data_IF_167824657148
#
_entry.id   IF_167824657148
#
_cell.length_a   1.000
_cell.length_b   1.000
_cell.length_c   1.000
_cell.angle_alpha   90.00
_cell.angle_beta   90.00
_cell.angle_gamma   90.00
#
_symmetry.space_group_name_H-M   'P 1'
#
loop_
_entity.id
_entity.type
_entity.pdbx_description
1 polymer ?
#
# COMPACT_ATOMS: atom_id res chain seq x y z
N UNK A 1 17.60 67.33 -66.69
CA UNK A 1 17.73 65.65 -66.24
C UNK A 1 18.92 65.08 -65.22
N UNK A 2 17.86 65.08 -64.03
CA UNK A 2 17.63 64.33 -62.46
C UNK A 2 17.94 62.81 -62.93
N UNK A 3 18.60 62.04 -62.78
CA UNK A 3 18.88 60.74 -62.46
C UNK A 3 18.73 60.20 -60.48
N UNK A 4 17.22 59.51 -60.64
CA UNK A 4 17.01 59.00 -59.30
C UNK A 4 17.72 57.79 -59.14
N UNK A 5 17.85 57.57 -58.03
CA UNK A 5 18.85 56.42 -57.75
C UNK A 5 17.83 56.16 -56.95
N UNK A 6 17.25 54.84 -56.96
CA UNK A 6 16.40 53.97 -55.94
C UNK A 6 17.42 52.89 -54.75
N UNK A 7 17.29 53.50 -53.51
CA UNK A 7 17.92 52.29 -52.87
C UNK A 7 17.00 51.40 -52.28
N UNK A 8 17.31 50.07 -52.78
CA UNK A 8 16.20 49.00 -52.53
C UNK A 8 16.69 48.53 -50.86
N UNK A 9 15.81 48.32 -49.99
CA UNK A 9 15.62 47.87 -48.28
C UNK A 9 14.97 46.20 -48.80
N UNK A 10 16.32 45.53 -48.42
CA UNK A 10 15.99 43.94 -48.08
C UNK A 10 15.77 44.53 -46.69
N UNK A 11 14.33 43.67 -46.03
CA UNK A 11 13.65 43.12 -44.97
C UNK A 11 14.47 41.92 -44.36
N UNK A 12 15.43 42.16 -43.17
CA UNK A 12 15.71 40.95 -42.26
C UNK A 12 14.66 40.52 -41.72
N UNK A 13 14.70 39.19 -42.28
CA UNK A 13 13.85 37.85 -41.37
C UNK A 13 14.23 37.53 -40.24
N UNK A 14 13.70 38.19 -39.46
CA UNK A 14 14.52 37.70 -37.39
C UNK A 14 13.56 36.46 -37.57
N UNK A 15 14.51 35.25 -37.76
CA UNK A 15 13.74 33.84 -37.74
C UNK A 15 13.75 33.90 -35.79
N UNK A 16 12.19 33.87 -35.10
CA UNK A 16 11.70 33.53 -34.38
C UNK A 16 11.84 31.48 -33.99
N UNK A 17 13.06 31.38 -33.08
CA UNK A 17 13.08 30.14 -32.70
C UNK A 17 11.93 29.44 -31.53
N UNK A 18 11.13 28.98 -31.91
CA UNK A 18 10.27 28.78 -31.21
C UNK A 18 11.14 27.85 -30.26
N UNK A 19 11.55 27.81 -29.33
CA UNK A 19 11.54 26.93 -28.47
C UNK A 19 10.21 25.70 -28.13
N UNK A 20 10.92 24.36 -28.58
CA UNK A 20 9.16 23.60 -28.64
C UNK A 20 9.47 23.14 -27.04
N UNK A 21 8.74 23.90 -26.27
CA UNK A 21 8.37 22.98 -24.30
C UNK A 21 7.75 21.75 -25.16
N UNK A 22 8.74 20.90 -24.79
CA UNK A 22 8.58 19.73 -24.43
C UNK A 22 7.63 19.51 -23.19
N UNK A 23 6.42 19.31 -23.53
CA UNK A 23 5.56 18.61 -22.61
C UNK A 23 5.50 17.31 -21.73
N UNK A 24 5.50 17.57 -20.50
CA UNK A 24 5.78 16.19 -19.88
C UNK A 24 4.80 15.20 -20.61
N UNK A 25 5.88 14.01 -20.80
CA UNK A 25 4.92 12.67 -21.72
C UNK A 25 3.87 12.18 -21.18
N UNK A 26 2.87 11.65 -21.23
CA UNK A 26 1.79 10.98 -19.86
C UNK A 26 2.48 10.35 -19.52
N UNK A 27 2.36 9.53 -18.38
CA UNK A 27 2.92 8.90 -17.40
C UNK A 27 2.21 7.39 -18.20
N UNK A 28 3.12 6.59 -18.17
CA UNK A 28 2.77 4.84 -18.61
C UNK A 28 2.05 4.19 -17.72
N UNK A 29 1.04 3.79 -18.49
CA UNK A 29 -0.04 2.58 -17.31
C UNK A 29 0.27 1.25 -18.04
N UNK A 30 0.55 0.12 -17.54
CA UNK A 30 1.40 -1.04 -17.88
C UNK A 30 -0.45 -1.55 -18.25
N UNK A 31 -0.88 -2.55 -19.27
CA UNK A 31 -1.84 -3.29 -19.53
C UNK A 31 -1.90 -4.32 -18.60
N UNK A 32 -3.00 -5.16 -18.90
CA UNK A 32 -3.29 -6.22 -17.99
C UNK A 32 -2.08 -7.41 -18.07
N UNK A 33 -1.94 -7.74 -17.45
CA UNK A 33 -0.79 -9.06 -17.15
C UNK A 33 0.70 -8.95 -18.06
N UNK A 34 0.91 -7.71 -18.20
CA UNK A 34 2.36 -7.02 -19.19
C UNK A 34 2.61 -5.68 -18.26
N UNK A 35 3.86 -6.02 -17.85
CA UNK A 35 5.05 -4.87 -17.56
C UNK A 35 5.68 -4.32 -18.47
N UNK A 36 5.90 -3.21 -19.16
CA UNK A 36 6.73 -2.89 -20.05
C UNK A 36 8.07 -2.86 -19.32
N UNK A 37 9.37 -2.83 -19.54
CA UNK A 37 10.65 -2.72 -19.28
C UNK A 37 11.59 -2.09 -20.00
N UNK A 38 12.29 -1.17 -19.13
CA UNK A 38 13.08 -0.32 -19.99
C UNK A 38 14.50 -0.80 -19.57
N UNK A 39 15.53 -0.65 -20.13
CA UNK A 39 16.77 -0.67 -20.14
C UNK A 39 17.02 0.26 -19.06
N UNK A 40 18.05 0.60 -17.89
CA UNK A 40 18.73 1.34 -17.04
C UNK A 40 18.99 2.77 -17.93
N UNK A 41 20.00 2.69 -19.07
CA UNK A 41 20.26 3.18 -20.52
C UNK A 41 19.36 4.06 -21.08
N UNK A 42 18.37 3.75 -21.18
CA UNK A 42 16.63 4.10 -21.85
C UNK A 42 16.53 5.08 -20.77
N UNK A 43 16.65 4.98 -19.87
CA UNK A 43 15.93 6.69 -18.47
C UNK A 43 17.12 6.92 -17.77
N UNK A 44 18.58 6.78 -18.07
CA UNK A 44 19.65 7.88 -17.73
C UNK A 44 20.01 7.57 -16.61
N UNK A 45 19.48 6.15 -16.02
CA UNK A 45 19.49 5.13 -15.04
C UNK A 45 21.17 4.35 -15.00
N UNK A 46 22.05 5.17 -13.94
CA UNK A 46 23.15 4.06 -14.28
C UNK A 46 23.38 2.97 -13.97
N UNK A 47 23.27 1.99 -14.73
CA UNK A 47 23.44 0.23 -14.75
C UNK A 47 23.97 -0.67 -14.02
N UNK A 48 25.36 0.19 -13.97
CA UNK A 48 26.25 -0.15 -12.75
C UNK A 48 26.13 -0.64 -11.05
N UNK A 49 25.93 1.25 -10.57
CA UNK A 49 25.08 1.34 -9.63
C UNK A 49 23.74 0.62 -8.75
N UNK A 50 22.57 0.69 -10.53
CA UNK A 50 21.35 -0.09 -10.11
C UNK A 50 21.86 -1.81 -9.79
N UNK A 51 22.88 -1.94 -10.41
CA UNK A 51 23.09 -3.68 -10.69
C UNK A 51 23.65 -3.97 -8.92
N UNK A 52 24.59 -2.54 -8.62
CA UNK A 52 24.99 -2.82 -7.08
C UNK A 52 23.75 -2.56 -6.23
N UNK A 53 22.94 -1.73 -6.50
CA UNK A 53 21.77 -2.30 -5.42
C UNK A 53 20.97 -3.05 -5.21
N UNK A 54 20.54 -4.06 -6.76
CA UNK A 54 19.92 -5.12 -6.68
C UNK A 54 21.07 -6.41 -6.35
N UNK A 55 21.98 -6.57 -6.33
CA UNK A 55 22.62 -7.59 -5.73
C UNK A 55 22.75 -7.19 -4.21
N UNK A 56 22.61 -6.07 -3.74
CA UNK A 56 23.11 -5.93 -2.27
C UNK A 56 21.57 -6.33 -1.68
N UNK A 57 20.43 -6.02 -2.52
CA UNK A 57 18.68 -6.39 -2.26
C UNK A 57 19.05 -8.20 -1.60
N UNK A 58 19.64 -8.93 -3.02
CA UNK A 58 19.63 -10.02 -2.72
C UNK A 58 19.96 -11.17 -1.96
N UNK A 59 21.62 -9.97 -1.34
CA UNK A 59 22.25 -10.26 -0.48
C UNK A 59 21.41 -10.02 1.45
N UNK A 60 20.52 -9.76 1.28
CA UNK A 60 19.33 -9.69 2.69
C UNK A 60 18.24 -10.08 2.45
N UNK A 61 18.78 -11.63 2.68
CA UNK A 61 17.17 -12.82 2.71
C UNK A 61 17.02 -13.19 4.37
N UNK A 62 15.92 -12.66 4.90
CA UNK A 62 15.69 -12.34 6.12
C UNK A 62 15.78 -14.02 6.73
N UNK A 63 16.19 -14.37 8.41
CA UNK A 63 15.98 -15.13 8.53
C UNK A 63 14.87 -16.21 9.12
N UNK A 64 13.75 -15.35 8.63
CA UNK A 64 12.32 -16.19 8.23
C UNK A 64 12.34 -17.15 8.14
N UNK A 65 11.61 -18.60 8.62
CA UNK A 65 11.85 -19.82 7.96
C UNK A 65 11.00 -20.04 7.10
N UNK A 66 11.60 -20.40 5.57
CA UNK A 66 11.52 -21.05 3.97
C UNK A 66 9.46 -21.49 4.46
N UNK A 67 9.55 -22.70 5.16
CA UNK A 67 8.62 -23.20 5.18
C UNK A 67 7.76 -23.41 6.40
N UNK A 68 7.75 -21.83 7.03
CA UNK A 68 6.87 -21.24 8.08
C UNK A 68 6.76 -21.87 9.13
N UNK A 69 8.14 -22.83 9.58
CA UNK A 69 7.92 -23.40 11.01
C UNK A 69 7.99 -22.75 12.02
N UNK A 70 8.21 -21.60 11.66
CA UNK A 70 8.06 -20.08 13.24
C UNK A 70 6.95 -19.63 13.37
N UNK A 71 6.22 -19.62 12.31
CA UNK A 71 4.68 -19.15 11.98
C UNK A 71 3.87 -19.55 12.95
N UNK A 72 3.52 -20.68 14.00
CA UNK A 72 2.68 -21.08 15.29
C UNK A 72 2.92 -20.31 16.20
N UNK A 73 4.74 -20.23 16.71
CA UNK A 73 5.07 -19.14 17.67
C UNK A 73 5.28 -17.76 17.63
N UNK A 74 5.24 -17.44 16.17
CA UNK A 74 5.02 -16.02 15.57
C UNK A 74 3.41 -15.50 15.82
N UNK A 75 2.74 -16.33 15.34
CA UNK A 75 1.40 -15.28 14.91
C UNK A 75 0.24 -16.65 15.48
N UNK A 76 0.41 -17.52 15.87
CA UNK A 76 -0.49 -18.56 16.28
C UNK A 76 -0.50 -19.44 15.00
N UNK A 77 -1.68 -20.62 15.18
CA UNK A 77 -1.69 -21.44 14.40
C UNK A 77 -1.92 -21.40 12.65
N UNK A 78 -0.81 -22.19 12.44
CA UNK A 78 -1.05 -22.46 10.85
C UNK A 78 -2.14 -23.07 10.71
N UNK A 79 -2.48 -22.38 9.20
CA UNK A 79 -3.55 -22.39 8.52
C UNK A 79 -3.67 -23.51 7.44
N UNK A 80 -4.82 -24.61 7.37
CA UNK A 80 -4.66 -25.54 6.23
C UNK A 80 -4.23 -25.29 4.97
N UNK A 81 -4.93 -23.86 4.72
CA UNK A 81 -4.80 -23.27 3.07
C UNK A 81 -3.40 -22.04 2.96
N UNK A 82 -2.42 -21.93 3.93
CA UNK A 82 -1.07 -21.43 3.43
C UNK A 82 -0.88 -22.05 2.64
N UNK A 83 0.70 -21.78 1.66
CA UNK A 83 1.44 -22.51 1.32
C UNK A 83 2.77 -22.87 2.04
N UNK A 84 2.80 -23.87 1.74
CA UNK A 84 4.17 -24.65 2.84
C UNK A 84 5.03 -23.87 2.72
N UNK A 85 5.93 -23.03 1.20
CA UNK A 85 7.07 -22.58 1.67
C UNK A 85 6.50 -21.13 1.59
N UNK A 86 7.44 -20.06 1.61
CA UNK A 86 7.68 -18.57 1.36
C UNK A 86 8.54 -18.72 0.15
N UNK A 87 8.26 -17.61 -0.50
CA UNK A 87 9.71 -17.24 -1.75
C UNK A 87 10.71 -16.78 -0.94
N UNK A 88 12.00 -16.70 -1.91
CA UNK A 88 13.78 -16.16 -0.82
C UNK A 88 13.29 -14.74 -1.43
N UNK A 89 13.85 -13.82 -0.95
CA UNK A 89 13.81 -12.40 -1.21
C UNK A 89 13.54 -12.42 -2.80
N UNK A 90 12.75 -11.06 -2.95
CA UNK A 90 12.80 -10.77 -4.43
C UNK A 90 12.35 -9.27 -4.50
N UNK A 91 12.05 -9.32 -5.64
CA UNK A 91 12.15 -7.76 -5.62
C UNK A 91 11.96 -6.58 -6.96
N UNK A 92 11.04 -5.95 -7.19
CA UNK A 92 10.89 -5.34 -8.79
C UNK A 92 11.43 -3.95 -8.51
N UNK A 93 11.47 -2.92 -9.32
CA UNK A 93 11.89 -1.47 -9.03
C UNK A 93 11.00 -1.38 -10.41
N UNK A 94 10.29 -0.01 -10.10
CA UNK A 94 9.47 0.43 -11.24
C UNK A 94 9.60 2.24 -11.17
N UNK A 95 10.37 2.70 -11.80
CA UNK A 95 10.97 3.78 -12.73
C UNK A 95 10.28 4.80 -13.62
N UNK A 96 9.33 5.42 -13.23
CA UNK A 96 8.59 6.13 -14.27
C UNK A 96 7.79 5.40 -15.16
N UNK A 97 6.66 4.73 -14.02
CA UNK A 97 6.27 3.45 -14.73
C UNK A 97 6.86 2.19 -15.66
N UNK A 98 7.74 2.00 -15.47
CA UNK A 98 8.72 0.82 -16.42
C UNK A 98 9.50 0.28 -15.68
N UNK A 99 9.18 -1.18 -14.87
CA UNK A 99 10.21 -2.13 -15.01
C UNK A 99 11.69 -2.01 -15.43
N UNK A 100 12.68 -1.80 -14.19
CA UNK A 100 14.33 -1.46 -14.42
C UNK A 100 15.05 -2.32 -13.75
N UNK A 101 14.08 -3.01 -13.06
CA UNK A 101 15.05 -4.10 -11.92
C UNK A 101 14.01 -5.04 -11.35
N UNK A 102 14.48 -6.11 -11.50
CA UNK A 102 13.61 -7.61 -10.95
C UNK A 102 14.39 -8.48 -10.16
N UNK A 103 14.78 -9.28 -9.62
CA UNK A 103 15.44 -10.30 -9.21
C UNK A 103 14.24 -11.31 -7.81
N UNK A 104 14.85 -12.98 -7.82
CA UNK A 104 14.12 -13.56 -7.45
C UNK A 104 12.79 -13.77 -8.08
N UNK A 105 12.24 -14.95 -7.42
CA UNK A 105 10.75 -15.26 -8.02
C UNK A 105 9.66 -14.13 -7.14
N UNK A 106 9.44 -13.39 -8.14
CA UNK A 106 8.62 -12.37 -7.86
C UNK A 106 6.81 -12.84 -8.30
N UNK A 107 6.63 -13.71 -8.91
CA UNK A 107 5.59 -14.53 -9.27
C UNK A 107 5.36 -14.96 -8.60
N UNK A 108 5.74 -15.81 -7.74
CA UNK A 108 5.52 -16.74 -6.28
C UNK A 108 4.18 -15.71 -5.73
N UNK A 109 3.30 -16.63 -5.02
CA UNK A 109 2.06 -16.05 -4.05
C UNK A 109 2.40 -16.62 -3.16
N UNK A 110 2.92 -15.89 -1.72
CA UNK A 110 2.72 -15.91 -0.13
C UNK A 110 2.17 -14.80 0.34
N UNK A 111 2.25 -15.00 1.44
CA UNK A 111 1.41 -13.86 2.74
C UNK A 111 2.17 -12.95 2.85
N UNK A 112 1.92 -11.65 2.87
CA UNK A 112 2.14 -10.13 2.85
C UNK A 112 1.82 -9.61 3.80
N UNK A 113 1.48 -10.42 5.22
CA UNK A 113 1.19 -9.90 6.32
C UNK A 113 0.42 -8.55 6.30
N UNK A 114 0.99 -7.43 6.94
CA UNK A 114 0.47 -6.05 7.41
C UNK A 114 0.56 -5.55 6.00
N UNK A 115 0.75 -5.91 4.98
CA UNK A 115 0.60 -4.87 3.68
C UNK A 115 -1.11 -4.47 3.18
N UNK A 116 -1.71 -5.90 3.62
CA UNK A 116 -3.20 -6.02 3.45
C UNK A 116 -3.40 -4.65 4.03
N UNK A 117 -3.63 -4.05 5.14
CA UNK A 117 -3.52 -3.30 6.00
C UNK A 117 -3.72 -1.93 4.69
N UNK A 118 -2.72 -1.95 3.96
CA UNK A 118 -2.97 -0.51 2.90
C UNK A 118 -3.44 -0.79 1.90
N UNK A 119 -3.88 -2.26 1.93
CA UNK A 119 -5.03 -2.98 0.66
C UNK A 119 -6.65 -2.50 1.24
N UNK A 120 -6.90 -2.57 2.40
CA UNK A 120 -7.78 -2.37 3.54
C UNK A 120 -8.13 -0.38 3.37
N UNK A 121 -7.49 0.35 3.12
CA UNK A 121 -7.40 1.65 2.99
C UNK A 121 -7.54 1.89 1.52
N UNK A 122 -7.23 1.18 0.44
CA UNK A 122 -7.65 1.06 -0.89
C UNK A 122 -9.03 0.71 -1.09
N UNK A 123 -9.33 -0.16 -0.26
CA UNK A 123 -11.27 -0.36 -0.29
C UNK A 123 -12.25 -0.02 0.30
N UNK A 124 -11.02 1.25 1.30
CA UNK A 124 -12.26 2.07 2.09
C UNK A 124 -11.94 3.58 0.66
N UNK A 125 -11.07 3.67 0.37
CA UNK A 125 -11.45 5.15 -1.02
C UNK A 125 -12.22 4.53 -1.52
N UNK A 126 -12.19 3.56 -2.45
CA UNK A 126 -13.34 2.86 -3.28
C UNK A 126 -15.09 2.89 -2.62
N UNK A 127 -14.91 2.96 -1.38
CA UNK A 127 -16.23 3.30 -0.55
C UNK A 127 -16.68 4.37 -0.93
N UNK A 128 -15.47 5.52 -0.26
CA UNK A 128 -15.35 7.00 -0.39
C UNK A 128 -15.91 7.76 -2.29
N UNK A 129 -15.42 6.98 -2.89
CA UNK A 129 -15.26 7.16 -4.14
C UNK A 129 -17.02 6.97 -4.33
N UNK A 130 -17.44 5.97 -3.99
CA UNK A 130 -19.15 5.64 -4.43
C UNK A 130 -19.76 5.99 -3.61
N UNK A 131 -19.23 7.57 -2.89
CA UNK A 131 -20.34 8.02 -1.64
C UNK A 131 -20.98 6.76 0.02
N UNK A 132 -20.26 5.88 -0.18
CA UNK A 132 -20.88 4.70 0.84
C UNK A 132 -20.61 5.23 1.77
N UNK A 133 -19.40 5.87 2.05
CA UNK A 133 -19.19 6.44 3.41
C UNK A 133 -17.94 7.73 3.39
N UNK A 134 -18.42 8.73 4.40
CA UNK A 134 -17.84 9.65 4.35
C UNK A 134 -16.94 9.76 6.01
N UNK A 135 -15.11 9.86 5.82
CA UNK A 135 -14.59 9.70 6.65
C UNK A 135 -14.44 10.22 7.83
N UNK A 136 -15.12 11.26 8.15
CA UNK A 136 -15.42 11.88 9.42
C UNK A 136 -16.93 11.58 10.24
N UNK A 137 -17.49 10.71 9.33
CA UNK A 137 -18.94 9.96 10.10
C UNK A 137 -18.55 9.42 10.71
N UNK A 138 -19.60 8.87 11.88
CA UNK A 138 -19.48 7.68 12.82
C UNK A 138 -19.78 6.46 12.06
N UNK A 139 -18.90 5.21 12.46
CA UNK A 139 -19.12 4.21 11.79
C UNK A 139 -20.89 3.59 11.77
N UNK A 140 -21.38 3.68 12.96
CA UNK A 140 -22.44 3.21 13.62
C UNK A 140 -23.66 3.97 12.27
N UNK A 141 -23.39 4.85 11.75
CA UNK A 141 -24.35 5.50 10.75
C UNK A 141 -24.73 4.73 9.70
N UNK A 142 -23.57 3.72 9.14
CA UNK A 142 -23.85 2.71 8.41
C UNK A 142 -23.65 1.24 8.74
N UNK A 143 -22.95 1.00 9.78
CA UNK A 143 -23.35 -0.23 10.51
C UNK A 143 -23.85 -0.92 11.57
N UNK A 144 -24.93 -1.42 11.40
CA UNK A 144 -25.91 -1.86 12.47
C UNK A 144 -25.80 -2.77 12.80
N UNK A 145 -24.66 -3.87 13.12
CA UNK A 145 -24.57 -5.00 13.25
C UNK A 145 -24.34 -5.15 15.41
N UNK A 146 -24.55 -4.09 15.67
CA UNK A 146 -24.01 -4.53 16.76
C UNK A 146 -22.58 -3.66 17.69
N UNK A 147 -21.66 -3.95 16.79
CA UNK A 147 -20.42 -3.44 16.91
C UNK A 147 -19.87 -2.05 17.38
N UNK A 148 -21.06 -1.25 17.37
CA UNK A 148 -20.96 0.22 17.39
C UNK A 148 -22.11 0.95 18.36
N UNK A 149 -22.56 0.18 19.23
CA UNK A 149 -23.98 0.33 19.81
C UNK A 149 -23.67 0.74 21.02
N UNK A 150 -22.71 0.62 21.81
CA UNK A 150 -21.84 1.11 23.16
C UNK A 150 -22.03 2.66 22.93
N UNK A 151 -21.99 3.66 24.17
CA UNK A 151 -21.46 5.18 23.99
C UNK A 151 -20.21 5.23 23.41
N UNK A 152 -19.37 4.60 24.06
CA UNK A 152 -18.26 4.59 23.26
C UNK A 152 -18.18 4.77 21.60
N UNK A 153 -18.51 3.51 21.42
CA UNK A 153 -18.53 2.72 19.98
C UNK A 153 -19.01 3.45 18.88
N UNK A 154 -19.79 3.87 19.50
CA UNK A 154 -20.93 5.21 19.00
C UNK A 154 -20.26 6.37 18.06
N UNK A 155 -19.17 6.78 19.05
CA UNK A 155 -18.29 8.20 18.55
C UNK A 155 -17.06 7.15 17.20
N UNK A 156 -16.55 6.27 17.38
CA UNK A 156 -15.98 5.78 16.46
C UNK A 156 -16.34 6.34 14.61
N UNK A 157 -15.51 7.05 13.75
CA UNK A 157 -15.34 7.20 12.91
C UNK A 157 -14.17 6.32 11.55
N UNK A 158 -15.02 6.35 10.44
CA UNK A 158 -14.13 5.65 9.13
C UNK A 158 -12.59 6.06 9.54
N UNK A 159 -12.15 7.30 9.78
CA UNK A 159 -11.20 8.26 9.80
C UNK A 159 -10.45 7.74 10.97
N UNK A 160 -11.02 6.99 11.81
CA UNK A 160 -10.25 6.82 13.32
C UNK A 160 -9.72 5.45 12.80
N UNK A 161 -10.21 4.41 12.37
CA UNK A 161 -9.89 3.45 12.02
C UNK A 161 -8.50 3.23 10.82
N UNK A 162 -8.60 4.39 9.41
CA UNK A 162 -8.22 4.23 8.70
C UNK A 162 -6.79 4.40 9.40
N UNK A 163 -6.73 5.66 10.71
CA UNK A 163 -5.75 6.05 11.43
C UNK A 163 -4.97 4.87 12.60
N UNK A 164 -6.06 4.04 13.12
CA UNK A 164 -5.24 3.00 14.30
C UNK A 164 -5.92 4.20 15.62
N UNK A 165 -6.66 4.88 15.40
CA UNK A 165 -6.84 5.64 16.42
C UNK A 165 -8.52 5.36 17.41
N UNK A 166 -9.06 4.38 16.86
CA UNK A 166 -10.80 3.94 17.55
C UNK A 166 -10.51 4.15 18.53
N UNK A 167 -9.28 2.94 19.40
CA UNK A 167 -9.99 3.22 21.04
C UNK A 167 -11.37 2.34 20.88
N UNK A 168 -11.73 1.70 19.87
CA UNK A 168 -12.63 0.56 19.75
C UNK A 168 -13.04 -0.66 20.96
N UNK A 169 -13.79 -0.72 21.65
CA UNK A 169 -13.92 -1.70 22.53
C UNK A 169 -14.71 -3.10 22.42
N UNK A 170 -14.54 -3.86 22.91
CA UNK A 170 -15.09 -5.47 22.19
C UNK A 170 -14.25 -6.01 22.20
N UNK A 171 -14.71 -7.38 21.64
CA UNK A 171 -14.47 -8.62 21.46
C UNK A 171 -14.49 -9.03 19.93
N UNK A 172 -13.91 -9.47 18.98
CA UNK A 172 -13.79 -9.98 17.61
C UNK A 172 -13.32 -11.46 17.19
N UNK A 173 -14.10 -12.07 16.87
CA UNK A 173 -13.73 -14.06 16.70
C UNK A 173 -13.04 -13.99 18.14
N UNK A 174 -13.48 -14.28 19.05
CA UNK A 174 -12.70 -14.59 20.56
C UNK A 174 -11.44 -13.59 20.55
N UNK A 175 -11.20 -12.44 20.15
CA UNK A 175 -10.03 -11.77 20.56
C UNK A 175 -10.20 -10.75 20.99
N UNK A 176 -9.71 -10.00 22.18
CA UNK A 176 -10.21 -9.11 22.69
C UNK A 176 -9.70 -7.52 21.85
N UNK A 177 -10.22 -6.26 21.76
CA UNK A 177 -9.84 -5.42 21.51
C UNK A 177 -8.31 -4.80 21.65
N UNK A 178 -8.23 -5.28 23.05
CA UNK A 178 -6.54 -4.73 23.30
C UNK A 178 -5.69 -5.27 23.47
N UNK A 179 -6.22 -6.62 22.67
CA UNK A 179 -4.95 -7.89 22.12
C UNK A 179 -4.38 -6.90 20.64
N UNK A 180 -3.00 -6.61 21.18
CA UNK A 180 -2.53 -5.76 19.49
C UNK A 180 -1.79 -6.67 19.36
N UNK A 181 -0.99 -8.18 19.79
CA UNK A 181 -0.28 -8.71 18.95
C UNK A 181 0.84 -8.54 19.01
N UNK A 182 1.72 -7.80 20.18
CA UNK A 182 2.72 -7.74 20.40
C UNK A 182 3.24 -8.97 21.65
N UNK A 183 2.75 -9.58 21.87
CA UNK A 183 2.92 -10.88 22.96
C UNK A 183 3.55 -11.84 21.62
N UNK A 184 2.95 -11.96 20.84
CA UNK A 184 3.43 -13.28 19.57
C UNK A 184 4.88 -13.04 19.16
N UNK A 185 5.33 -11.69 19.54
CA UNK A 185 7.07 -11.11 19.28
C UNK A 185 7.55 -11.12 20.57
N UNK A 186 7.65 -11.90 21.64
CA UNK A 186 8.06 -12.11 22.93
C UNK A 186 8.13 -11.12 23.88
N UNK A 187 7.10 -10.40 23.11
CA UNK A 187 7.35 -8.89 24.21
C UNK A 187 6.73 -8.95 25.69
N UNK A 188 6.51 -10.55 25.96
CA UNK A 188 5.56 -10.67 27.57
C UNK A 188 3.78 -9.90 26.76
N UNK A 189 3.21 -10.61 27.69
CA UNK A 189 2.13 -9.95 28.19
C UNK A 189 1.22 -8.46 28.66
N UNK A 190 1.33 -7.86 27.55
CA UNK A 190 0.17 -6.67 27.69
C UNK A 190 -0.62 -6.32 29.29
N UNK A 191 0.17 -5.20 29.77
CA UNK A 191 -0.51 -5.00 30.96
C UNK A 191 -2.17 -4.19 30.11
N UNK A 192 -3.32 -4.51 30.74
CA UNK A 192 -4.52 -3.83 30.26
C UNK A 192 -4.19 -2.16 30.94
N UNK A 193 -4.05 -1.73 30.11
CA UNK A 193 -4.56 0.35 29.89
C UNK A 193 -5.99 0.45 29.88
N UNK A 194 -6.05 1.52 30.43
CA UNK A 194 -7.99 2.19 29.92
C UNK A 194 -7.74 2.92 28.96
N UNK A 195 -8.77 3.09 28.66
CA UNK A 195 -8.94 3.35 26.88
C UNK A 195 -9.02 4.65 26.93
N UNK A 196 -8.58 5.35 26.31
CA UNK A 196 -9.03 6.89 25.76
C UNK A 196 -10.08 7.39 24.98
N UNK A 197 -10.74 8.40 24.57
CA UNK A 197 -11.89 8.75 24.00
C UNK A 197 -11.40 8.30 22.36
N UNK A 198 -12.31 8.13 21.69
CA UNK A 198 -12.12 7.33 20.09
C UNK A 198 -11.35 8.85 19.70
N UNK A 199 -9.99 8.73 18.74
CA UNK A 199 -9.37 9.62 18.01
C UNK A 199 -8.43 10.55 18.73
N UNK A 200 -8.17 9.97 20.00
CA UNK A 200 -7.12 10.67 21.15
C UNK A 200 -5.91 10.09 21.17
N UNK A 201 -5.75 8.46 20.81
CA UNK A 201 -4.60 8.02 20.95
C UNK A 201 -4.31 6.62 19.94
N UNK A 202 -3.27 6.91 19.26
CA UNK A 202 -2.60 6.22 18.20
C UNK A 202 -2.24 4.35 18.91
N UNK A 203 -2.87 3.35 18.37
CA UNK A 203 -2.62 2.14 18.69
C UNK A 203 -2.37 1.22 17.62
N UNK A 204 -1.72 1.05 17.22
CA UNK A 204 -1.54 -0.52 16.20
C UNK A 204 -1.89 -1.43 16.42
N UNK A 205 -2.79 -1.82 15.99
CA UNK A 205 -3.55 -2.89 16.16
C UNK A 205 -4.31 -3.70 15.34
N UNK A 206 -4.68 -5.18 15.38
CA UNK A 206 -5.00 -5.75 14.69
C UNK A 206 -6.22 -6.20 14.28
N UNK A 207 -6.69 -6.46 16.07
CA UNK A 207 -8.41 -6.19 16.22
C UNK A 207 -9.33 -5.55 15.52
N UNK A 208 -9.06 -4.30 15.91
CA UNK A 208 -9.29 -2.88 15.05
C UNK A 208 -9.23 -3.35 14.13
N UNK A 209 -8.21 -3.56 13.16
CA UNK A 209 -8.38 -3.48 12.07
C UNK A 209 -9.01 -4.44 11.46
N UNK A 210 -9.83 -5.89 11.98
CA UNK A 210 -10.39 -6.41 11.78
C UNK A 210 -11.82 -6.32 11.79
N UNK A 211 -12.37 -5.36 12.65
CA UNK A 211 -13.39 -4.59 13.05
C UNK A 211 -13.41 -3.96 11.60
N UNK A 212 -12.79 -3.00 10.90
CA UNK A 212 -12.82 -2.10 10.24
C UNK A 212 -13.33 -3.22 8.87
N UNK A 213 -12.33 -4.46 8.74
CA UNK A 213 -12.64 -4.98 7.54
C UNK A 213 -14.05 -5.74 7.29
N UNK A 214 -14.25 -5.90 9.15
CA UNK A 214 -16.00 -6.07 8.77
C UNK A 214 -17.08 -5.07 8.54
N UNK A 215 -16.70 -4.17 8.83
CA UNK A 215 -17.36 -3.05 9.03
C UNK A 215 -17.64 -2.66 6.95
N UNK A 216 -15.99 -2.38 6.54
CA UNK A 216 -16.31 -2.50 4.77
C UNK A 216 -17.19 -3.78 4.62
N UNK A 217 -17.25 -4.92 4.52
CA UNK A 217 -18.11 -6.04 4.02
C UNK A 217 -19.32 -5.71 4.05
N UNK A 218 -19.83 -4.92 5.51
CA UNK A 218 -21.34 -4.49 5.45
C UNK A 218 -21.73 -3.02 4.80
N UNK A 219 -20.85 -2.56 4.72
CA UNK A 219 -21.25 -1.48 3.90
C UNK A 219 -21.16 -1.93 2.27
N UNK A 220 -20.02 -2.38 2.01
CA UNK A 220 -21.02 -3.06 0.63
C UNK A 220 -21.42 -3.97 0.41
N UNK A 221 -22.15 -4.66 1.53
CA UNK A 221 -22.79 -5.88 0.96
C UNK A 221 -22.48 -6.96 0.67
N UNK A 222 -21.11 -7.17 0.51
CA UNK A 222 -20.36 -7.95 -0.45
C UNK A 222 -18.93 -8.27 0.33
N UNK A 223 -18.14 -9.46 0.42
CA UNK A 223 -17.09 -9.88 0.68
C UNK A 223 -16.30 -8.82 0.32
N UNK A 224 -15.23 -7.94 1.08
CA UNK A 224 -14.04 -7.24 0.82
C UNK A 224 -12.96 -7.82 -0.36
N UNK A 225 -12.63 -9.04 -0.26
CA UNK A 225 -11.98 -9.62 -1.71
C UNK A 225 -12.74 -9.24 -2.74
N UNK A 226 -13.92 -9.35 -2.75
CA UNK A 226 -14.44 -9.60 -3.92
C UNK A 226 -14.87 -8.16 -4.96
N UNK A 227 -15.21 -7.11 -3.82
CA UNK A 227 -15.15 -5.86 -3.81
C UNK A 227 -13.47 -5.17 -4.79
N UNK A 228 -12.41 -5.74 -3.49
CA UNK A 228 -11.06 -5.21 -4.18
C UNK A 228 -10.98 -6.25 -5.34
N UNK A 229 -11.45 -7.22 -5.61
CA UNK A 229 -11.00 -7.60 -7.15
C UNK A 229 -11.42 -6.43 -8.46
N UNK A 230 -13.01 -6.77 -8.78
CA UNK A 230 -13.65 -5.65 -9.20
C UNK A 230 -13.68 -4.46 -9.32
N UNK A 231 -13.26 -3.60 -8.42
CA UNK A 231 -13.23 -2.45 -7.99
C UNK A 231 -11.81 -1.72 -8.49
N UNK A 232 -10.60 -2.53 -8.18
CA UNK A 232 -9.23 -2.32 -8.04
C UNK A 232 -7.92 -3.05 -8.81
N UNK A 233 -8.62 -4.17 -8.58
CA UNK A 233 -7.01 -5.14 -9.17
C UNK A 233 -7.50 -5.48 -10.37
N UNK A 234 -8.56 -5.55 -11.46
CA UNK A 234 -9.62 -5.80 -12.41
C UNK A 234 -9.37 -4.37 -13.42
N UNK A 235 -9.62 -3.21 -12.49
CA UNK A 235 -9.18 -2.07 -13.39
C UNK A 235 -7.57 -1.55 -13.71
N UNK A 236 -6.78 -1.89 -12.67
CA UNK A 236 -5.30 -1.93 -12.80
C UNK A 236 -4.48 -3.23 -13.43
N UNK A 237 -5.67 -4.21 -13.75
CA UNK A 237 -4.84 -5.13 -14.65
C UNK A 237 -3.95 -5.81 -13.98
N UNK A 238 -4.37 -6.16 -12.80
CA UNK A 238 -3.61 -7.17 -11.84
C UNK A 238 -4.21 -8.70 -12.16
N UNK A 239 -3.30 -9.41 -11.48
CA UNK A 239 -3.42 -10.93 -11.94
C UNK A 239 -4.52 -11.62 -11.33
N UNK A 240 -5.13 -12.67 -11.33
CA UNK A 240 -6.05 -13.44 -10.21
C UNK A 240 -5.65 -14.24 -9.45
N UNK A 241 -4.30 -14.44 -9.37
CA UNK A 241 -3.53 -15.53 -8.59
C UNK A 241 -3.57 -15.31 -7.03
N UNK A 242 -3.72 -13.90 -6.56
CA UNK A 242 -3.90 -13.78 -4.69
C UNK A 242 -5.05 -13.98 -4.53
N UNK A 243 -4.80 -14.00 -3.15
CA UNK A 243 -5.98 -14.56 -2.09
C UNK A 243 -5.36 -13.95 -0.97
N UNK A 244 -7.19 -13.44 -0.72
CA UNK A 244 -7.12 -13.06 0.37
C UNK A 244 -8.24 -13.95 1.88
N UNK A 245 -7.75 -14.72 2.99
CA UNK A 245 -8.27 -15.86 3.04
C UNK A 245 -8.62 -15.32 4.29
N UNK A 246 -9.90 -15.73 4.87
CA UNK A 246 -10.66 -15.45 6.33
C UNK A 246 -9.89 -16.28 7.64
N UNK A 247 -10.05 -15.82 8.58
CA UNK A 247 -9.79 -17.07 9.80
C UNK A 247 -11.18 -17.94 9.79
N UNK A 248 -10.27 -19.05 10.62
CA UNK A 248 -11.42 -20.03 10.57
C UNK A 248 -12.82 -20.04 10.85
N UNK A 249 -13.05 -18.53 11.69
CA UNK A 249 -14.04 -18.66 12.71
C UNK A 249 -14.94 -17.18 11.95
N UNK A 250 -13.92 -16.19 11.07
CA UNK A 250 -14.05 -14.78 10.74
C UNK A 250 -15.45 -14.88 9.19
N UNK A 251 -16.43 -15.57 9.49
CA UNK A 251 -17.92 -15.68 8.71
C UNK A 251 -18.62 -14.81 9.38
N UNK A 252 -19.17 -14.45 8.49
CA UNK A 252 -20.54 -13.92 9.03
C UNK A 252 -21.79 -13.91 8.26
N UNK A 253 -23.06 -13.90 8.22
CA UNK A 253 -24.01 -13.93 7.25
C UNK A 253 -24.37 -12.73 6.87
N UNK A 254 -24.40 -12.93 5.57
CA UNK A 254 -24.71 -11.45 4.43
C UNK A 254 -25.94 -12.14 3.41
N UNK A 255 -26.92 -11.66 3.44
CA UNK A 255 -28.16 -11.84 2.62
C UNK A 255 -28.26 -13.28 2.52
N UNK A 256 -28.53 -13.88 3.93
CA UNK A 256 -29.07 -15.74 3.76
C UNK A 256 -27.80 -16.34 3.47
N UNK A 257 -26.33 -15.93 3.82
CA UNK A 257 -25.22 -17.18 3.36
C UNK A 257 -24.02 -16.56 3.82
N UNK A 258 -23.36 -17.37 4.02
CA UNK A 258 -22.11 -17.03 5.11
C UNK A 258 -20.72 -16.63 4.53
N UNK A 259 -20.58 -15.77 4.52
CA UNK A 259 -19.34 -14.45 3.74
C UNK A 259 -18.63 -14.72 4.60
N UNK A 260 -16.98 -14.31 3.73
CA UNK A 260 -15.95 -14.57 4.53
C UNK A 260 -15.39 -12.80 4.93
N UNK A 261 -15.70 -12.91 6.26
CA UNK A 261 -14.90 -11.37 6.50
C UNK A 261 -12.91 -11.44 6.97
N UNK A 262 -12.26 -10.81 5.84
CA UNK A 262 -11.00 -11.00 5.93
C UNK A 262 -10.35 -10.05 7.23
N UNK A 263 -8.76 -10.00 7.13
CA UNK A 263 -7.82 -9.36 8.14
C UNK A 263 -6.97 -8.54 7.29
N UNK A 264 -6.74 -7.81 7.88
CA UNK A 264 -5.49 -6.57 7.91
C UNK A 264 -3.94 -7.36 8.45
N UNK A 265 -4.23 -8.58 8.67
CA UNK A 265 -2.99 -9.40 8.95
C UNK A 265 -2.93 -10.66 8.69
N UNK A 266 -1.76 -11.44 9.02
CA UNK A 266 -1.84 -13.01 8.80
C UNK A 266 -1.77 -13.76 10.23
N UNK A 267 -1.95 -13.21 11.22
CA UNK A 267 -2.66 -14.05 12.45
C UNK A 267 -3.52 -14.78 12.00
N UNK A 268 -3.42 -15.78 13.46
CA UNK A 268 -4.40 -17.26 13.11
C UNK A 268 -5.00 -17.85 11.74
N UNK A 269 -3.88 -17.07 10.72
CA UNK A 269 -4.12 -17.78 9.56
C UNK A 269 -5.21 -17.38 8.72
N UNK A 270 -5.38 -16.36 8.86
CA UNK A 270 -5.77 -15.99 7.96
C UNK A 270 -4.60 -14.49 7.12
N UNK A 271 -5.45 -13.91 6.37
CA UNK A 271 -4.40 -12.81 5.91
C UNK A 271 -4.49 -12.92 4.00
N UNK A 272 -3.92 -11.85 3.45
CA UNK A 272 -3.73 -11.82 2.16
C UNK A 272 -2.43 -12.41 1.36
N UNK A 273 -2.70 -12.99 0.10
CA UNK A 273 -1.05 -13.61 -0.44
C UNK A 273 -1.26 -13.05 -2.14
N UNK A 274 -0.22 -12.68 -1.99
CA UNK A 274 -0.13 -11.95 -3.33
C UNK A 274 1.58 -12.21 -3.90
N UNK A 275 1.58 -11.80 -5.16
CA UNK A 275 2.76 -12.04 -5.77
C UNK A 275 3.23 -10.20 -5.58
N UNK A 276 4.60 -10.37 -5.96
CA UNK A 276 5.34 -9.02 -6.16
C UNK A 276 5.09 -7.80 -7.17
N UNK A 277 4.59 -8.67 -8.26
CA UNK A 277 4.18 -8.01 -9.72
C UNK A 277 2.59 -6.92 -9.33
N UNK A 278 1.84 -7.66 -8.64
CA UNK A 278 0.39 -7.23 -7.88
C UNK A 278 0.35 -6.41 -6.79
N UNK A 279 1.52 -5.98 -6.03
CA UNK A 279 1.89 -5.19 -4.94
C UNK A 279 2.71 -3.96 -5.83
N UNK A 280 3.52 -4.13 -7.07
CA UNK A 280 3.95 -3.15 -7.25
C UNK A 280 2.85 -2.46 -8.72
N UNK A 281 1.88 -3.12 -8.62
CA UNK A 281 0.22 -2.10 -9.51
C UNK A 281 -0.29 -1.41 -8.39
N UNK A 282 -0.43 -2.20 -6.89
CA UNK A 282 -1.07 -1.12 -5.96
C UNK A 282 -0.03 -0.21 -5.68
N UNK A 283 1.30 -0.14 -5.64
CA UNK A 283 2.13 1.11 -5.25
C UNK A 283 2.00 1.85 -5.99
N UNK A 284 1.63 1.49 -7.78
CA UNK A 284 2.02 2.53 -8.70
C UNK A 284 0.68 2.94 -8.80
N UNK A 285 -0.29 2.57 -8.41
CA UNK A 285 -2.01 3.39 -8.44
C UNK A 285 -2.08 4.32 -7.05
N UNK A 286 -1.95 4.23 -6.03
CA UNK A 286 -0.55 5.00 -5.24
C UNK A 286 -0.24 5.83 -5.54
N UNK A 287 1.15 5.83 -6.29
CA UNK A 287 1.63 6.99 -6.51
C UNK A 287 1.22 7.77 -7.52
N UNK A 288 -0.01 7.15 -8.52
CA UNK A 288 -0.25 7.96 -9.08
C UNK A 288 -1.54 8.90 -9.01
N UNK A 289 -1.39 9.19 -7.89
CA UNK A 289 -2.98 9.53 -6.65
C UNK A 289 -4.36 8.95 -7.00
N UNK A 290 -4.07 7.64 -6.96
CA UNK A 290 -5.28 6.94 -7.32
C UNK A 290 -6.01 6.42 -8.63
N UNK A 291 -5.59 7.54 -9.78
CA UNK A 291 -5.30 7.36 -11.11
C UNK A 291 -4.56 5.63 -11.69
N UNK A 292 -5.78 5.37 -12.93
CA UNK A 292 -4.70 4.40 -13.35
C UNK A 292 -5.51 4.37 -15.07
N UNK A 293 -4.99 4.78 -15.93
CA UNK A 293 -5.01 5.21 -17.45
C UNK A 293 -6.34 5.61 -17.84
N UNK A 294 -6.41 7.25 -17.38
CA UNK A 294 -7.53 7.90 -17.39
C UNK A 294 -9.03 7.49 -16.44
N UNK A 295 -8.75 6.24 -15.29
CA UNK A 295 -9.71 6.07 -14.59
C UNK A 295 -9.21 6.42 -13.38
N UNK A 296 -10.30 7.25 -12.32
CA UNK A 296 -10.20 7.33 -11.16
C UNK A 296 -10.70 6.47 -9.83
N UNK A 297 -9.91 5.13 -9.50
CA UNK A 297 -10.36 4.24 -8.88
C UNK A 297 -10.04 4.99 -7.54
N UNK A 298 -9.22 5.59 -7.00
CA UNK A 298 -9.50 5.87 -5.46
C UNK A 298 -9.69 8.01 -5.43
N UNK A 299 -10.15 8.66 -4.70
CA UNK A 299 -10.60 10.59 -4.85
C UNK A 299 -8.87 11.06 -5.11
N UNK A 300 -8.67 11.65 -5.51
CA UNK A 300 -7.73 12.41 -5.15
C UNK A 300 -7.54 13.26 -3.68
N UNK A 301 -8.71 13.53 -3.31
CA UNK A 301 -8.99 14.44 -1.96
C UNK A 301 -8.17 13.22 -0.88
N UNK A 302 -9.26 12.22 -1.23
CA UNK A 302 -8.91 10.68 -0.30
C UNK A 302 -7.31 9.88 -0.32
N UNK A 303 -6.17 10.34 -1.50
CA UNK A 303 -5.14 9.62 -1.66
C UNK A 303 -4.71 11.03 -0.59
N UNK A 304 -4.42 12.55 -0.80
CA UNK A 304 -4.01 13.46 -0.13
C UNK A 304 -4.26 13.15 1.51
N UNK A 305 -5.22 12.78 1.78
CA UNK A 305 -5.74 12.81 3.20
C UNK A 305 -4.94 11.50 3.84
N UNK A 306 -4.96 10.56 3.06
CA UNK A 306 -4.45 9.11 3.28
C UNK A 306 -2.55 9.16 3.29
N UNK A 307 -2.05 10.05 2.90
CA UNK A 307 -0.66 10.38 2.75
C UNK A 307 -0.50 11.61 4.00
N UNK A 308 -1.44 12.13 4.36
CA UNK A 308 -0.96 13.28 5.80
C UNK A 308 -1.28 12.50 7.54
N UNK A 309 -0.44 12.83 8.19
CA UNK A 309 -0.01 12.10 9.16
C UNK A 309 -1.13 12.28 10.32
N UNK A 310 -1.67 11.31 11.30
CA UNK A 310 -2.24 11.65 12.47
C UNK A 310 -1.47 12.74 12.92
N UNK A 311 -2.77 13.08 14.17
CA UNK A 311 -1.86 14.06 15.37
C UNK A 311 -1.43 13.21 16.35
N UNK A 312 -1.39 11.83 16.50
CA UNK A 312 -1.08 10.94 17.52
C UNK A 312 -0.73 10.00 16.85
N UNK A 313 -0.08 9.27 15.45
CA UNK A 313 0.35 8.68 15.09
C UNK A 313 1.01 9.39 13.58
N UNK A 314 2.65 10.78 14.41
CA UNK A 314 3.07 11.43 13.18
C UNK A 314 3.83 10.82 12.12
N UNK A 315 4.13 9.43 12.02
CA UNK A 315 4.43 8.81 11.11
C UNK A 315 3.40 7.82 10.80
N UNK A 316 2.23 8.07 10.66
CA UNK A 316 1.32 7.10 9.83
C UNK A 316 0.26 8.13 9.51
N UNK A 317 -0.75 7.91 8.26
CA UNK A 317 -1.44 7.58 7.30
C UNK A 317 -2.88 7.27 7.27
N UNK A 318 -3.71 6.85 6.50
CA UNK A 318 -4.71 6.15 6.47
C UNK A 318 -3.74 4.57 6.25
N UNK A 319 -3.51 3.70 7.15
CA UNK A 319 -3.18 2.45 7.15
C UNK A 319 -1.79 2.47 6.27
N UNK A 320 -0.98 3.55 5.94
CA UNK A 320 0.06 3.73 5.36
C UNK A 320 1.40 4.45 6.34
N UNK A 321 2.69 3.95 6.04
CA UNK A 321 3.62 4.34 7.29
C UNK A 321 4.12 5.49 6.44
N UNK A 322 4.44 6.72 7.35
CA UNK A 322 4.94 8.14 6.39
C UNK A 322 6.52 8.05 6.78
N UNK A 323 7.20 8.83 5.99
CA UNK A 323 8.09 9.37 6.20
C UNK A 323 8.11 11.22 6.68
N UNK A 324 7.32 11.61 6.98
CA UNK A 324 7.21 13.18 7.39
C UNK A 324 8.36 13.23 8.68
N UNK A 325 8.80 12.42 9.32
CA UNK A 325 10.11 12.96 9.90
C UNK A 325 11.63 11.81 9.66
N UNK A 326 11.18 11.78 8.83
CA UNK A 326 12.68 10.93 8.03
C UNK A 326 12.71 9.51 8.87
N UNK A 327 11.78 9.48 9.43
CA UNK A 327 12.06 8.06 10.77
C UNK A 327 11.97 6.36 10.06
N UNK A 328 11.10 6.22 9.31
CA UNK A 328 10.67 5.08 9.10
C UNK A 328 11.35 4.39 7.45
N UNK A 329 11.92 6.05 6.65
CA UNK A 329 12.32 5.71 5.47
C UNK A 329 13.66 6.25 5.50
N UNK A 330 14.70 6.45 6.48
CA UNK A 330 15.85 7.31 6.78
C UNK A 330 16.66 7.40 5.30
N UNK A 331 16.82 8.49 4.63
CA UNK A 331 17.36 9.24 4.11
C UNK A 331 16.36 9.51 2.74
N UNK A 332 15.46 8.86 2.83
CA UNK A 332 14.33 9.20 1.80
C UNK A 332 13.59 10.42 1.90
N UNK A 333 13.20 11.27 0.57
CA UNK A 333 12.14 12.38 1.10
C UNK A 333 11.13 12.30 1.94
N UNK A 334 10.82 13.59 2.80
CA UNK A 334 9.51 13.24 3.32
C UNK A 334 8.24 13.25 3.30
N UNK A 335 8.04 12.98 1.70
CA UNK A 335 6.48 12.88 0.76
C UNK A 335 6.50 11.30 0.81
N UNK A 336 7.60 10.19 1.02
CA UNK A 336 7.83 8.93 0.75
C UNK A 336 7.07 8.42 2.15
N UNK A 337 6.22 7.06 1.50
CA UNK A 337 5.10 6.24 2.55
C UNK A 337 5.59 4.76 1.66
N UNK A 338 5.75 3.87 2.95
CA UNK A 338 5.38 2.21 2.64
C UNK A 338 4.72 1.27 3.11
N UNK A 339 3.80 0.24 2.46
CA UNK A 339 2.89 -0.78 3.24
C UNK A 339 4.15 -1.36 3.59
N UNK A 340 3.74 -1.95 4.93
CA UNK A 340 4.94 -2.62 5.60
C UNK A 340 4.14 -3.78 5.75
N UNK A 341 5.19 -5.18 5.57
CA UNK A 341 4.36 -5.94 6.59
C UNK A 341 5.55 -7.05 6.93
N UNK A 342 5.29 -8.01 8.20
CA UNK A 342 6.19 -8.82 9.18
C UNK A 342 6.82 -9.78 7.92
N UNK A 343 8.05 -10.29 7.83
CA UNK A 343 8.97 -10.74 6.71
C UNK A 343 9.45 -9.76 6.45
N UNK A 344 9.09 -8.45 6.68
CA UNK A 344 9.91 -7.15 5.74
C UNK A 344 8.93 -7.19 4.09
N UNK A 345 8.12 -7.34 4.04
CA UNK A 345 7.26 -7.20 2.85
C UNK A 345 7.38 -6.02 2.77
N UNK A 346 7.33 -5.36 2.24
CA UNK A 346 7.36 -3.72 1.74
C UNK A 346 7.37 -3.12 -0.05
N UNK A 347 6.29 -2.32 -0.14
CA UNK A 347 5.71 -1.57 -1.13
C UNK A 347 6.22 -0.38 -0.82
N UNK A 348 7.40 -0.21 -1.21
CA UNK A 348 7.71 2.27 -0.96
C UNK A 348 7.64 2.52 -2.22
N UNK A 349 7.15 3.57 -1.88
CA UNK A 349 6.63 4.63 -2.83
C UNK A 349 7.30 5.94 -2.97
N UNK A 350 7.80 6.35 -3.47
CA UNK A 350 8.62 7.82 -3.56
C UNK A 350 8.46 8.72 -4.71
N UNK A 351 7.55 9.39 -4.86
CA UNK A 351 6.69 10.30 -5.69
C UNK A 351 8.02 11.74 -6.02
N UNK A 352 8.79 12.22 -5.31
CA UNK A 352 9.75 12.75 -5.65
C UNK A 352 10.66 12.33 -7.20
N UNK A 353 10.85 10.57 -6.93
CA UNK A 353 11.83 10.14 -7.69
C UNK A 353 10.75 9.40 -9.04
N UNK A 354 9.35 9.31 -8.90
CA UNK A 354 8.62 8.47 -9.49
C UNK A 354 8.78 7.38 -9.56
N UNK A 355 9.07 6.61 -8.13
CA UNK A 355 9.73 5.52 -7.66
C UNK A 355 8.79 4.79 -7.33
N UNK A 356 8.57 3.27 -7.67
CA UNK A 356 7.85 2.16 -6.21
C UNK A 356 8.72 1.35 -6.72
N UNK A 357 9.17 0.54 -5.04
CA UNK A 357 9.98 -0.57 -5.24
C UNK A 357 9.02 -1.63 -4.41
N UNK A 358 9.61 -2.59 -4.36
CA UNK A 358 8.59 -3.93 -3.90
C UNK A 358 10.18 -4.71 -3.44
N UNK A 359 9.88 -4.97 -2.41
CA UNK A 359 10.80 -5.60 -1.70
C UNK A 359 10.87 -6.89 -0.64
N UNK A 360 10.12 -8.22 -0.96
CA UNK A 360 9.88 -8.90 0.03
C UNK A 360 11.34 -10.32 0.66
N UNK A 361 10.74 -10.63 2.19
CA UNK A 361 11.44 -11.71 2.51
C UNK A 361 12.91 -11.27 2.90
N UNK A 362 13.46 -9.70 3.02
CA UNK A 362 14.31 -9.21 3.23
C UNK A 362 14.86 -9.09 4.82
N UNK A 363 16.07 -8.96 5.05
CA UNK A 363 16.52 -8.66 6.44
C UNK A 363 16.92 -6.94 5.83
N UNK A 364 16.66 -6.04 6.98
CA UNK A 364 16.94 -4.40 6.82
C UNK A 364 15.89 -3.87 6.88
N UNK A 365 16.32 -2.41 6.76
CA UNK A 365 15.56 -1.50 6.54
C UNK A 365 15.23 -1.20 5.21
N UNK A 366 13.94 -1.16 4.11
CA UNK A 366 13.84 -1.13 2.78
C UNK A 366 14.36 0.30 2.14
N UNK A 367 14.48 1.40 3.20
CA UNK A 367 15.42 2.48 2.74
C UNK A 367 16.38 2.48 2.17
N UNK A 368 17.52 1.27 2.71
CA UNK A 368 18.79 1.04 2.35
C UNK A 368 18.69 0.69 1.10
N UNK A 369 18.26 -0.15 0.70
CA UNK A 369 18.21 -0.41 -0.81
C UNK A 369 17.36 0.50 -1.75
N UNK A 370 16.56 1.11 -1.22
CA UNK A 370 15.54 2.61 -2.25
C UNK A 370 16.84 3.47 -2.09
N UNK A 371 17.12 4.15 -0.91
CA UNK A 371 18.71 4.83 -1.52
C UNK A 371 19.07 4.34 -2.40
N UNK A 372 20.15 3.26 -2.61
CA UNK A 372 20.76 2.70 -3.64
C UNK A 372 20.22 2.35 -5.30
N UNK A 373 18.71 2.51 -4.70
CA UNK A 373 18.34 2.78 -6.27
C UNK A 373 18.51 4.12 -6.59
N UNK A 374 17.88 5.18 -5.54
CA UNK A 374 18.00 6.10 -6.06
C UNK A 374 19.44 7.07 -6.13
N UNK A 375 20.43 6.77 -5.87
CA UNK A 375 21.56 7.00 -6.05
C UNK A 375 22.52 6.62 -7.90
N UNK A 376 21.16 5.67 -8.54
CA UNK A 376 21.98 5.14 -9.44
C UNK A 376 20.67 6.32 -10.82
N UNK A 377 19.93 6.67 -10.16
CA UNK A 377 18.76 7.55 -11.16
C UNK A 377 19.58 8.95 -11.65
N UNK A 378 19.40 9.26 -12.46
CA UNK A 378 19.77 10.59 -13.36
C UNK A 378 19.62 11.43 -12.34
N UNK A 379 20.54 12.89 -12.58
CA UNK A 379 20.16 14.07 -11.48
C UNK A 379 19.81 15.10 -12.21
#
# INVERSE_FOLDING_TARGET
MLILSLAAVLPALAGCATSASTSPSAPYFPPAGEWARKSPAELGIDPKALAAAVQFAQSRETTRAVDFSDQEATFGSRLGSMPTERARTNGLVIYKGYVVAEFGDTRFVDPTYSVAKSVLATVAGVAVRDGRIAVDEPVGKRVTDGGYASARNAQVTWKQHLQQETEWEGSLWGKNADFIGKEAFGAGERKPRALQAPGSFYEYNDVRINRFALSLLRVFDQPVPQVFQQQVMDPIGASNSWKWVPYHNSYVELNGKQAPSVSGGTRWGGGMWINSWDMARLGYLWLRGGAWDGKQILPPSYVKDALTPSVHGPDYGYLWWLNTKGKNLPGLPSNAYAALGAGSNTVLVSPDHDLVIVWRWHAGNAAEFANKVIASLPR
#
